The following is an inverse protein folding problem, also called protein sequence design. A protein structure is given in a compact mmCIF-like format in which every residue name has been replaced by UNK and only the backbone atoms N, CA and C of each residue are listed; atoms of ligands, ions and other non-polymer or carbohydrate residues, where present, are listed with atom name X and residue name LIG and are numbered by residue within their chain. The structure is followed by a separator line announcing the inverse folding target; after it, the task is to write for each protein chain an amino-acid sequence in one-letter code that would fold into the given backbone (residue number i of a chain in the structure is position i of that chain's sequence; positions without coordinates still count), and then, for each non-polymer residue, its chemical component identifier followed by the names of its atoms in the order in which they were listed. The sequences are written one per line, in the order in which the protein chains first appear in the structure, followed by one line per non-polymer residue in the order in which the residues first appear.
data_IF_956875230620
#
_entry.id   IF_956875230620
#
_cell.length_a   1.000
_cell.length_b   1.000
_cell.length_c   1.000
_cell.angle_alpha   90.00
_cell.angle_beta   90.00
_cell.angle_gamma   90.00
#
_symmetry.space_group_name_H-M   'P 1'
#
loop_
_entity.id
_entity.type
_entity.pdbx_description
1 polymer ?
#
# COMPACT_ATOMS: atom_id res chain seq x y z
N UNK A 1 8.78 15.31 -11.09
CA UNK A 1 8.87 13.85 -11.69
C UNK A 1 9.86 13.03 -10.75
N UNK A 2 11.07 14.06 -9.61
CA UNK A 2 11.42 13.32 -8.64
C UNK A 2 11.03 12.48 -7.52
N UNK A 3 9.30 12.93 -7.28
CA UNK A 3 8.70 11.93 -6.64
C UNK A 3 8.30 11.17 -6.82
N UNK A 4 7.85 10.79 -8.10
CA UNK A 4 7.26 9.90 -8.37
C UNK A 4 8.92 8.78 -8.90
N UNK A 5 9.85 8.95 -9.09
CA UNK A 5 11.01 8.03 -9.10
C UNK A 5 10.93 7.69 -8.02
N UNK A 6 11.16 8.55 -7.09
CA UNK A 6 11.35 7.85 -5.03
C UNK A 6 10.55 6.51 -5.32
N UNK A 7 8.95 7.04 -5.52
CA UNK A 7 8.15 5.87 -5.24
C UNK A 7 8.40 4.83 -5.65
N UNK A 8 8.58 4.86 -7.20
CA UNK A 8 8.99 3.88 -7.88
C UNK A 8 10.54 2.95 -7.21
N UNK A 9 11.32 4.00 -6.55
CA UNK A 9 12.72 2.80 -5.97
C UNK A 9 11.81 2.12 -5.15
N UNK A 10 10.93 2.68 -4.21
CA UNK A 10 10.20 1.76 -2.93
C UNK A 10 9.47 0.79 -3.44
N UNK A 11 8.59 0.85 -4.64
CA UNK A 11 7.64 -0.57 -5.28
C UNK A 11 8.90 -1.67 -5.56
N UNK A 12 10.17 -0.73 -5.98
CA UNK A 12 11.06 -2.27 -6.23
C UNK A 12 12.13 -2.86 -4.94
N UNK A 13 12.46 -1.60 -3.88
CA UNK A 13 12.80 -2.47 -2.83
C UNK A 13 12.14 -3.31 -1.62
N UNK A 14 10.69 -3.14 -2.23
CA UNK A 14 9.80 -3.60 -1.38
C UNK A 14 9.00 -5.07 -2.36
N UNK A 15 9.76 -4.97 -3.23
CA UNK A 15 8.86 -6.26 -4.34
C UNK A 15 7.82 -6.11 -4.50
N UNK A 16 7.12 -5.05 -4.61
CA UNK A 16 5.66 -5.08 -4.89
C UNK A 16 5.65 -4.81 -6.55
N UNK A 17 6.34 -4.46 -7.94
CA UNK A 17 6.51 -5.08 -9.09
C UNK A 17 6.47 -6.58 -9.30
N UNK A 18 6.89 -7.08 -8.60
CA UNK A 18 6.27 -8.96 -8.54
C UNK A 18 5.14 -9.35 -7.44
N UNK A 19 4.87 -8.27 -6.55
CA UNK A 19 3.42 -8.72 -5.91
C UNK A 19 2.51 -8.60 -6.95
N UNK A 20 2.62 -7.24 -8.06
CA UNK A 20 1.43 -7.01 -8.65
C UNK A 20 1.51 -7.59 -10.03
N UNK A 21 2.67 -8.49 -10.41
CA UNK A 21 2.61 -9.12 -11.71
C UNK A 21 2.45 -10.34 -11.29
N UNK A 22 2.42 -10.87 -10.28
CA UNK A 22 1.52 -12.46 -9.01
C UNK A 22 0.38 -12.44 -9.60
N UNK A 23 0.31 -11.06 -9.07
CA UNK A 23 -1.47 -11.05 -8.74
C UNK A 23 -1.93 -10.77 -10.33
N UNK A 24 -1.64 -9.85 -10.97
CA UNK A 24 -1.99 -10.26 -12.33
C UNK A 24 -2.14 -11.60 -13.33
N UNK A 25 -1.17 -11.97 -13.23
CA UNK A 25 -1.07 -13.86 -13.73
C UNK A 25 -1.62 -14.56 -12.87
N UNK A 26 -1.77 -14.82 -11.95
CA UNK A 26 -3.45 -15.26 -11.48
C UNK A 26 -4.26 -14.73 -11.30
N UNK A 27 -4.98 -13.60 -11.26
CA UNK A 27 -5.88 -13.29 -12.01
C UNK A 27 -6.74 -13.99 -13.27
N UNK A 28 -5.73 -14.05 -14.63
CA UNK A 28 -6.34 -14.04 -16.07
C UNK A 28 -6.40 -16.01 -15.48
N UNK A 29 -4.90 -16.58 -14.63
CA UNK A 29 -5.40 -17.94 -14.58
C UNK A 29 -6.30 -18.11 -13.92
N UNK A 30 -6.88 -17.65 -13.18
CA UNK A 30 -8.01 -17.79 -12.06
C UNK A 30 -9.37 -18.00 -12.41
N UNK A 31 -9.18 -16.73 -13.35
CA UNK A 31 -10.64 -16.18 -14.30
C UNK A 31 -11.11 -17.58 -15.18
N UNK A 32 -9.79 -18.49 -15.59
CA UNK A 32 -9.81 -19.03 -16.74
C UNK A 32 -10.52 -20.77 -16.09
N UNK A 33 -9.58 -21.00 -14.34
CA UNK A 33 -10.55 -21.86 -14.16
C UNK A 33 -11.88 -21.58 -13.25
N UNK A 34 -12.10 -21.02 -13.21
CA UNK A 34 -13.22 -20.09 -12.74
C UNK A 34 -14.59 -20.43 -14.13
N UNK A 35 -14.00 -20.34 -15.11
CA UNK A 35 -14.87 -20.60 -16.24
C UNK A 35 -14.96 -22.06 -16.59
N UNK A 36 -13.63 -22.49 -16.22
CA UNK A 36 -13.90 -24.37 -16.65
C UNK A 36 -14.55 -24.75 -15.42
N UNK A 37 -14.67 -24.43 -14.59
CA UNK A 37 -15.38 -24.62 -13.03
C UNK A 37 -16.45 -24.73 -13.10
N UNK A 38 -17.36 -23.56 -13.65
CA UNK A 38 -18.93 -22.93 -13.38
C UNK A 38 -19.27 -23.41 -14.88
N UNK A 39 -20.66 -23.87 -15.20
CA UNK A 39 -21.12 -23.84 -15.68
C UNK A 39 -21.80 -22.74 -16.49
N UNK A 40 -22.29 -22.10 -15.61
CA UNK A 40 -23.13 -20.83 -15.36
C UNK A 40 -22.30 -19.51 -16.31
N UNK A 41 -21.20 -19.53 -16.12
CA UNK A 41 -20.09 -18.46 -16.85
C UNK A 41 -20.26 -19.26 -18.19
N UNK A 42 -20.58 -18.12 -19.24
CA UNK A 42 -20.69 -18.51 -20.89
C UNK A 42 -19.54 -17.73 -21.30
N UNK A 43 -18.82 -17.09 -21.16
CA UNK A 43 -17.71 -16.46 -21.63
C UNK A 43 -16.34 -16.23 -20.93
N UNK A 44 -14.93 -16.63 -21.07
CA UNK A 44 -13.98 -16.09 -20.20
C UNK A 44 -14.15 -14.18 -19.89
N UNK A 45 -14.73 -13.33 -20.73
CA UNK A 45 -14.93 -12.11 -20.72
C UNK A 45 -15.89 -12.17 -19.54
N UNK A 46 -16.98 -12.39 -19.20
CA UNK A 46 -17.90 -12.71 -18.32
C UNK A 46 -16.82 -13.05 -17.25
N UNK A 47 -16.13 -13.87 -16.98
CA UNK A 47 -15.59 -14.55 -16.00
C UNK A 47 -14.44 -13.31 -15.20
N UNK A 48 -13.97 -12.90 -16.19
CA UNK A 48 -13.23 -11.58 -16.04
C UNK A 48 -13.61 -10.40 -15.90
N UNK A 49 -15.10 -10.39 -16.11
CA UNK A 49 -15.38 -8.72 -15.74
C UNK A 49 -15.96 -9.27 -14.26
N UNK A 50 -16.83 -10.68 -13.84
CA UNK A 50 -16.69 -10.71 -12.68
C UNK A 50 -15.86 -10.79 -11.67
N UNK A 51 -14.23 -11.36 -12.20
CA UNK A 51 -13.21 -11.37 -11.17
C UNK A 51 -12.56 -9.95 -11.00
N UNK A 52 -12.47 -8.92 -11.91
CA UNK A 52 -12.78 -7.55 -11.82
C UNK A 52 -13.33 -7.23 -10.11
N UNK A 53 -14.87 -7.73 -10.20
CA UNK A 53 -15.73 -7.21 -9.66
C UNK A 53 -15.79 -7.40 -8.07
N UNK A 54 -15.16 -9.02 -7.97
CA UNK A 54 -14.57 -9.33 -6.77
C UNK A 54 -13.50 -8.84 -6.67
N UNK A 55 -12.26 -8.55 -7.01
CA UNK A 55 -10.85 -8.30 -6.93
C UNK A 55 -11.12 -6.85 -6.29
N UNK A 56 -12.02 -6.30 -6.84
CA UNK A 56 -12.04 -5.06 -6.74
C UNK A 56 -12.97 -4.62 -5.32
N UNK A 57 -13.41 -5.36 -5.21
CA UNK A 57 -14.68 -5.33 -4.10
C UNK A 57 -15.98 -4.82 -4.23
N UNK A 58 -16.35 -4.21 -5.64
CA UNK A 58 -17.55 -3.92 -5.92
C UNK A 58 -18.64 -4.45 -6.27
N UNK A 59 -18.66 -5.91 -6.40
CA UNK A 59 -19.58 -7.33 -6.24
C UNK A 59 -21.42 -6.74 -6.95
N UNK A 60 -20.67 -6.53 -8.04
CA UNK A 60 -21.97 -6.04 -8.91
C UNK A 60 -23.02 -7.16 -8.96
N UNK A 61 -22.79 -8.19 -9.30
CA UNK A 61 -23.58 -9.38 -8.67
C UNK A 61 -24.25 -9.86 -9.94
N UNK A 62 -24.08 -9.10 -11.38
CA UNK A 62 -24.62 -9.39 -12.99
C UNK A 62 -24.04 -10.20 -13.05
N UNK A 63 -23.01 -11.27 -13.14
CA UNK A 63 -22.50 -12.53 -12.99
C UNK A 63 -22.14 -13.04 -11.61
N UNK A 64 -22.38 -14.08 -11.35
CA UNK A 64 -21.97 -15.08 -10.50
C UNK A 64 -21.58 -16.48 -10.79
N UNK A 65 -21.12 -16.90 -9.30
CA UNK A 65 -20.70 -18.23 -9.27
C UNK A 65 -22.04 -18.93 -8.80
N UNK A 66 -22.07 -20.28 -9.45
CA UNK A 66 -23.01 -21.76 -9.12
C UNK A 66 -22.48 -22.62 -8.12
N UNK A 67 -21.45 -23.07 -8.39
CA UNK A 67 -20.41 -24.12 -8.12
C UNK A 67 -19.69 -23.96 -7.02
N UNK A 68 -19.25 -25.28 -6.35
CA UNK A 68 -18.99 -25.02 -5.04
C UNK A 68 -17.37 -24.77 -5.16
N UNK A 69 -16.61 -25.36 -6.28
CA UNK A 69 -15.20 -25.26 -7.28
C UNK A 69 -14.81 -23.73 -7.11
N UNK A 70 -16.20 -23.41 -8.35
CA UNK A 70 -15.81 -22.13 -8.57
C UNK A 70 -16.06 -21.18 -7.61
N UNK A 71 -16.46 -21.24 -6.70
CA UNK A 71 -16.84 -20.58 -5.37
C UNK A 71 -15.51 -20.32 -4.65
N UNK A 72 -15.06 -21.19 -4.19
CA UNK A 72 -13.83 -21.42 -3.91
C UNK A 72 -12.29 -20.77 -4.34
N UNK A 73 -12.21 -20.84 -5.80
CA UNK A 73 -11.20 -20.16 -6.29
C UNK A 73 -12.09 -18.81 -6.31
N UNK A 74 -13.14 -18.44 -6.39
CA UNK A 74 -13.49 -16.47 -5.86
C UNK A 74 -13.12 -16.40 -5.45
N UNK A 75 -13.56 -17.26 -3.71
CA UNK A 75 -12.60 -16.99 -2.25
C UNK A 75 -11.07 -16.59 -2.44
N UNK A 76 -10.68 -17.39 -2.73
CA UNK A 76 -8.80 -16.79 -3.17
C UNK A 76 -8.86 -15.45 -3.91
N UNK A 77 -9.39 -15.54 -5.19
CA UNK A 77 -9.58 -14.44 -5.67
C UNK A 77 -9.78 -13.20 -5.03
N UNK A 78 -10.47 -12.99 -4.03
CA UNK A 78 -11.01 -12.11 -3.20
C UNK A 78 -10.19 -11.57 -2.22
N UNK A 79 -9.37 -12.54 -1.57
CA UNK A 79 -8.33 -12.69 -0.46
C UNK A 79 -7.33 -12.05 -1.05
N UNK A 80 -7.31 -12.39 -2.42
CA UNK A 80 -5.50 -12.13 -3.15
C UNK A 80 -6.02 -10.68 -3.45
N UNK A 81 -7.00 -10.46 -3.80
CA UNK A 81 -7.42 -8.71 -4.25
C UNK A 81 -7.37 -8.08 -2.95
N UNK A 82 -8.08 -7.96 -1.86
CA UNK A 82 -8.13 -7.72 -0.87
C UNK A 82 -6.49 -7.04 -0.53
N UNK A 83 -5.59 -8.13 -0.21
CA UNK A 83 -4.26 -8.06 0.15
C UNK A 83 -3.40 -6.87 -1.29
N UNK A 84 -3.65 -6.54 -2.13
CA UNK A 84 -3.79 -5.52 -3.56
C UNK A 84 -3.51 -4.30 -3.09
N UNK A 85 -5.30 -4.13 -2.80
CA UNK A 85 -6.22 -3.26 -2.34
C UNK A 85 -5.22 -2.13 -1.08
N UNK A 86 -5.25 -3.00 -0.27
CA UNK A 86 -4.26 -2.91 1.04
C UNK A 86 -2.76 -2.18 1.20
N UNK A 87 -2.27 -3.24 0.07
CA UNK A 87 -1.09 -2.55 -0.14
C UNK A 87 -0.41 -1.32 -0.40
N UNK A 88 -1.51 -0.83 -1.88
CA UNK A 88 -1.10 0.72 -2.32
C UNK A 88 -1.08 1.74 -1.76
N UNK A 89 -2.28 2.08 -0.87
CA UNK A 89 -2.41 2.47 0.44
C UNK A 89 -1.31 2.66 1.14
N UNK A 90 -1.26 1.23 1.90
CA UNK A 90 0.42 0.79 2.93
C UNK A 90 1.46 1.28 2.36
N UNK A 91 1.50 1.73 0.94
CA UNK A 91 2.94 1.85 0.73
C UNK A 91 2.81 3.64 0.55
N UNK A 92 1.95 4.02 0.21
CA UNK A 92 2.09 5.61 0.20
C UNK A 92 1.99 5.86 1.77
N UNK A 93 1.50 5.38 2.46
CA UNK A 93 1.73 5.89 4.00
C UNK A 93 2.85 5.46 4.85
N UNK A 94 3.30 4.35 3.97
CA UNK A 94 4.99 3.92 4.31
C UNK A 94 6.11 4.75 4.35
N UNK A 95 5.86 5.63 2.43
CA UNK A 95 6.58 6.43 2.03
C UNK A 95 6.45 7.72 3.09
N UNK A 96 5.52 8.15 3.47
CA UNK A 96 5.56 9.52 4.20
C UNK A 96 6.00 9.10 5.42
N UNK A 97 5.43 8.15 6.12
CA UNK A 97 6.41 8.20 7.49
C UNK A 97 7.65 7.83 7.66
N UNK A 98 8.88 7.37 6.86
CA UNK A 98 9.83 7.55 6.59
C UNK A 98 10.18 8.82 5.79
N UNK A 99 9.62 9.58 5.32
CA UNK A 99 9.92 10.86 4.94
C UNK A 99 9.81 11.88 5.99
N UNK A 100 8.87 11.74 7.15
CA UNK A 100 8.67 12.34 8.40
C UNK A 100 9.92 11.55 9.37
N UNK A 101 10.34 10.67 9.55
CA UNK A 101 10.94 9.86 10.35
C UNK A 101 12.89 10.63 9.83
N UNK A 102 12.80 10.95 8.47
CA UNK A 102 14.08 11.44 7.87
C UNK A 102 14.16 12.92 8.51
N UNK A 103 13.29 13.52 8.11
CA UNK A 103 13.17 14.93 8.49
C UNK A 103 13.50 15.06 9.80
N UNK A 104 12.39 14.62 10.88
CA UNK A 104 12.76 14.02 12.73
C UNK A 104 14.21 13.65 12.72
N UNK A 105 14.70 13.02 12.35
CA UNK A 105 16.12 12.52 12.42
C UNK A 105 17.31 13.95 11.84
N UNK A 106 16.85 14.53 10.64
CA UNK A 106 17.79 15.70 10.36
C UNK A 106 17.76 16.97 11.23
N UNK A 107 16.09 17.50 12.29
CA UNK A 107 16.17 18.23 12.62
C UNK A 107 16.98 17.62 13.90
N UNK A 108 17.07 16.60 14.82
CA UNK A 108 17.34 16.23 15.93
C UNK A 108 18.97 16.18 16.04
N UNK A 109 19.55 15.62 14.65
CA UNK A 109 20.95 15.78 14.68
C UNK A 109 21.52 17.72 14.57
N UNK A 110 20.44 18.41 13.95
CA UNK A 110 20.81 19.55 13.41
C UNK A 110 21.31 20.25 14.96
N UNK A 111 20.30 20.11 15.61
CA UNK A 111 19.80 20.33 17.34
C UNK A 111 21.17 19.65 18.46
N UNK A 112 21.73 18.95 18.09
CA UNK A 112 22.14 17.75 18.93
C UNK A 112 22.97 18.29 20.00
N UNK A 113 23.91 19.45 19.62
CA UNK A 113 24.47 20.27 20.16
C UNK A 113 23.85 21.18 21.51
N UNK A 114 23.22 21.56 21.59
CA UNK A 114 22.19 22.23 22.35
C UNK A 114 21.63 21.19 23.18
N UNK A 115 21.04 20.19 22.74
CA UNK A 115 20.61 18.76 23.62
C UNK A 115 21.46 18.15 24.04
N UNK A 116 22.70 18.21 23.54
CA UNK A 116 24.06 17.27 25.27
C UNK A 116 23.77 18.56 25.75
N UNK A 117 23.76 19.78 25.83
CA UNK A 117 23.77 20.91 26.63
C UNK A 117 22.79 21.07 27.63
N UNK A 118 21.70 20.71 27.57
CA UNK A 118 20.60 20.74 27.68
C UNK A 118 20.19 21.05 29.43
N UNK A 119 21.03 20.52 29.92
CA UNK A 119 21.18 20.56 31.35
C UNK A 119 21.60 21.53 31.71
N UNK A 120 22.31 22.17 31.21
CA UNK A 120 23.25 23.45 32.03
C UNK A 120 22.65 24.67 31.19
N UNK A 121 21.57 24.74 30.22
CA UNK A 121 20.60 25.83 29.85
C UNK A 121 19.78 26.43 30.87
N UNK A 122 19.81 27.86 30.56
CA UNK A 122 18.63 28.50 31.49
C UNK A 122 16.96 27.97 30.88
N UNK A 123 15.97 28.09 31.53
CA UNK A 123 14.68 28.20 31.30
C UNK A 123 14.27 28.60 29.97
N UNK A 124 15.01 29.95 29.81
CA UNK A 124 14.43 30.60 28.55
C UNK A 124 14.99 30.51 27.50
N UNK A 125 16.66 30.07 27.42
CA UNK A 125 17.31 29.09 26.42
C UNK A 125 16.33 27.58 25.81
N UNK A 126 16.12 26.83 26.92
CA UNK A 126 15.33 25.87 26.54
C UNK A 126 13.98 26.01 25.73
N UNK A 127 12.77 26.97 26.11
CA UNK A 127 11.45 27.83 25.81
C UNK A 127 11.86 27.80 24.05
N UNK A 128 13.35 28.27 24.02
CA UNK A 128 13.38 29.03 23.10
C UNK A 128 13.95 27.77 21.09
N UNK A 129 14.78 26.98 22.40
CA UNK A 129 15.18 25.60 21.29
C UNK A 129 13.74 24.89 21.21
N UNK A 130 12.84 24.69 22.26
CA UNK A 130 11.89 24.17 22.22
C UNK A 130 10.89 24.56 20.86
N UNK A 131 10.87 26.14 20.66
CA UNK A 131 9.87 26.75 19.69
C UNK A 131 10.42 26.82 18.49
N UNK A 132 12.21 26.75 18.17
CA UNK A 132 13.02 26.52 17.10
C UNK A 132 12.73 25.26 16.67
N UNK A 133 12.39 24.33 17.59
CA UNK A 133 12.24 22.43 16.86
C UNK A 133 11.04 22.63 16.18
N UNK A 134 9.71 23.16 16.95
CA UNK A 134 8.75 23.06 17.15
C UNK A 134 8.08 23.51 15.43
N UNK A 135 8.81 24.51 14.98
CA UNK A 135 8.67 25.30 13.49
C UNK A 135 9.10 24.60 12.67
N UNK A 136 10.49 24.53 13.05
CA UNK A 136 10.74 23.61 11.72
C UNK A 136 10.12 21.75 11.23
N UNK A 137 9.95 21.57 12.35
CA UNK A 137 8.76 20.66 12.50
C UNK A 137 7.39 20.67 11.40
N UNK A 138 7.51 21.75 11.83
CA UNK A 138 6.05 22.63 10.85
C UNK A 138 6.35 22.73 9.71
N UNK A 139 7.50 22.92 9.28
CA UNK A 139 7.67 23.27 7.81
C UNK A 139 8.07 22.05 6.75
#
# INVERSE_FOLDING_TARGET
MQTLKEYWQMMKQTHGDKLLLSFLVFYFIDCLIILWCDPGLDTYGNALWMGFSVATTIGLGDYTVTTVAARFFTILLGIYGAVIEAYIPGLIASYYLQKMSKKRDAIVKGHLSDLRRLNSMSQTEKQQLARTIKQEAAK
#
